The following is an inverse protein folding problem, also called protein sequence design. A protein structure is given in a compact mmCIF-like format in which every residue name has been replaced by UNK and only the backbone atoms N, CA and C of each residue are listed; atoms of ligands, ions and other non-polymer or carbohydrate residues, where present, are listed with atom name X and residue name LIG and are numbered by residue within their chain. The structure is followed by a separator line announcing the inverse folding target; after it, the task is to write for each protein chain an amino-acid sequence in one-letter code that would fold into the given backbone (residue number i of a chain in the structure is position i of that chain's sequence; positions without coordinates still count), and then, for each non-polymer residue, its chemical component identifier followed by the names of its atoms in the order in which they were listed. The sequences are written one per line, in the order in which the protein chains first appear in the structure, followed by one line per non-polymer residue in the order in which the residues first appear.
data_IF_797178234111
#
_entry.id   IF_797178234111
#
_cell.length_a   1.000
_cell.length_b   1.000
_cell.length_c   1.000
_cell.angle_alpha   90.00
_cell.angle_beta   90.00
_cell.angle_gamma   90.00
#
_symmetry.space_group_name_H-M   'P 1'
#
loop_
_entity.id
_entity.type
_entity.pdbx_description
1 polymer ?
#
# COMPACT_ATOMS: atom_id res chain seq x y z
N UNK A 1 -3.10 31.62 18.16
CA UNK A 1 -1.82 32.19 17.10
C UNK A 1 -3.04 32.40 15.98
N UNK A 2 -3.07 33.32 15.64
CA UNK A 2 -3.48 33.40 13.85
C UNK A 2 -2.25 33.24 13.23
N UNK A 3 -2.53 32.44 12.19
CA UNK A 3 -2.04 31.77 11.43
C UNK A 3 -1.37 33.27 10.61
N UNK A 4 -0.13 33.30 10.20
CA UNK A 4 0.80 34.13 9.55
C UNK A 4 -0.40 34.38 7.16
N UNK A 5 -0.44 35.60 7.25
CA UNK A 5 -1.56 35.27 6.20
C UNK A 5 -0.33 34.97 4.24
N UNK A 6 1.02 34.87 4.52
CA UNK A 6 1.88 34.40 3.93
C UNK A 6 1.34 32.49 4.04
N UNK A 7 1.63 32.17 4.85
CA UNK A 7 1.36 30.84 5.09
C UNK A 7 -0.70 30.24 4.59
N UNK A 8 -1.51 31.18 4.96
CA UNK A 8 -2.50 31.12 4.43
C UNK A 8 -3.03 31.06 3.18
N UNK A 9 -2.43 31.93 2.72
CA UNK A 9 -2.07 32.00 0.79
C UNK A 9 -2.08 31.39 0.45
N UNK A 10 -0.52 30.80 0.58
CA UNK A 10 0.17 29.39 -0.29
C UNK A 10 -0.78 28.19 -0.04
N UNK A 11 -1.32 27.99 1.38
CA UNK A 11 -1.90 27.28 2.05
C UNK A 11 -3.58 27.10 0.65
N UNK A 12 -4.46 28.19 0.79
CA UNK A 12 -5.35 27.96 -0.41
C UNK A 12 -4.98 28.11 -2.06
N UNK A 13 -4.13 28.83 -2.24
CA UNK A 13 -3.49 28.52 -3.55
C UNK A 13 -2.86 26.86 -4.02
N UNK A 14 -2.33 26.51 -2.87
CA UNK A 14 -2.37 24.80 -3.22
C UNK A 14 -3.70 24.23 -3.18
N UNK A 15 -4.53 24.33 -2.34
CA UNK A 15 -6.23 24.04 -2.29
C UNK A 15 -6.80 24.35 -3.76
N UNK A 16 -6.56 25.35 -4.06
CA UNK A 16 -7.55 25.64 -5.07
C UNK A 16 -6.64 25.09 -6.31
N UNK A 17 -5.46 25.00 -6.30
CA UNK A 17 -4.75 23.66 -7.42
C UNK A 17 -5.33 22.58 -7.24
N UNK A 18 -5.17 21.94 -6.24
CA UNK A 18 -5.67 20.57 -6.13
C UNK A 18 -6.89 20.23 -6.89
N UNK A 19 -7.73 21.72 -6.22
CA UNK A 19 -9.21 21.59 -6.77
C UNK A 19 -9.63 21.96 -8.35
N UNK A 20 -8.48 22.81 -8.79
CA UNK A 20 -8.61 22.75 -10.24
C UNK A 20 -8.48 21.46 -10.99
N UNK A 21 -7.22 20.94 -10.74
CA UNK A 21 -6.44 19.16 -11.24
C UNK A 21 -7.42 18.89 -10.96
N UNK A 22 -7.95 18.31 -10.56
CA UNK A 22 -9.57 17.12 -10.25
C UNK A 22 -10.31 17.17 -11.59
N UNK A 23 -10.05 18.52 -12.37
CA UNK A 23 -11.09 19.03 -13.19
C UNK A 23 -9.84 19.09 -14.90
N UNK A 24 -8.93 19.44 -14.64
CA UNK A 24 -8.28 19.98 -15.87
C UNK A 24 -7.62 18.40 -16.32
N UNK A 25 -7.20 17.89 -15.06
CA UNK A 25 -6.07 16.77 -15.62
C UNK A 25 -7.06 15.53 -15.35
N UNK A 26 -8.34 15.37 -15.89
CA UNK A 26 -9.05 14.43 -16.09
C UNK A 26 -8.52 13.35 -17.38
N UNK A 27 -8.19 12.20 -16.94
CA UNK A 27 -7.67 11.24 -18.07
C UNK A 27 -6.32 11.34 -18.47
N UNK A 28 -5.28 11.77 -17.20
CA UNK A 28 -3.81 11.61 -16.98
C UNK A 28 -3.83 10.13 -16.47
N UNK A 29 -2.37 10.05 -17.96
CA UNK A 29 -2.11 8.34 -17.65
C UNK A 29 -1.19 8.74 -16.40
N UNK A 30 -0.61 7.91 -15.60
CA UNK A 30 0.02 7.37 -14.35
C UNK A 30 0.96 6.47 -14.99
N UNK A 31 2.07 6.50 -14.61
CA UNK A 31 3.05 5.82 -14.91
C UNK A 31 3.11 4.51 -13.89
N UNK A 32 3.28 2.95 -14.69
CA UNK A 32 2.73 1.60 -14.19
C UNK A 32 3.88 2.15 -12.82
N UNK A 33 2.99 1.36 -12.17
CA UNK A 33 3.73 0.63 -10.48
C UNK A 33 4.07 -1.04 -10.53
N UNK A 34 5.38 -0.92 -10.48
CA UNK A 34 5.98 -1.92 -10.81
C UNK A 34 5.65 -3.31 -9.80
N UNK A 35 5.82 -2.44 -8.61
CA UNK A 35 5.02 -3.82 -7.45
C UNK A 35 3.45 -4.19 -7.73
N UNK A 36 2.99 -3.29 -8.55
CA UNK A 36 1.32 -3.84 -8.97
C UNK A 36 1.62 -5.01 -9.78
N UNK A 37 1.97 -4.81 -10.44
CA UNK A 37 2.53 -5.57 -11.75
C UNK A 37 3.06 -7.13 -11.04
N UNK A 38 4.05 -7.09 -10.18
CA UNK A 38 4.63 -7.87 -9.32
C UNK A 38 3.72 -8.19 -8.22
N UNK A 39 2.80 -8.04 -8.27
CA UNK A 39 1.55 -8.67 -6.97
C UNK A 39 0.71 -9.63 -7.61
N UNK A 40 0.31 -8.96 -8.90
CA UNK A 40 -0.23 -9.94 -9.83
C UNK A 40 0.52 -11.19 -10.44
N UNK A 41 1.74 -10.96 -10.57
CA UNK A 41 2.76 -11.95 -10.92
C UNK A 41 2.92 -13.00 -9.44
N UNK A 42 2.90 -12.32 -8.35
CA UNK A 42 3.25 -13.03 -7.23
C UNK A 42 2.24 -14.31 -7.07
N UNK A 43 0.69 -14.02 -7.70
CA UNK A 43 -0.52 -15.22 -7.82
C UNK A 43 0.02 -16.21 -8.67
N UNK A 44 0.97 -15.91 -9.66
CA UNK A 44 1.36 -16.77 -10.88
C UNK A 44 2.39 -17.48 -10.41
N UNK A 45 3.23 -17.07 -9.71
CA UNK A 45 4.34 -17.48 -8.61
C UNK A 45 3.78 -18.63 -7.90
N UNK A 46 2.52 -18.11 -7.25
CA UNK A 46 1.75 -19.14 -5.96
C UNK A 46 1.05 -20.43 -6.82
N UNK A 47 0.23 -19.81 -7.90
CA UNK A 47 0.29 -21.26 -8.98
C UNK A 47 1.24 -21.94 -9.51
N UNK A 48 2.21 -21.35 -10.21
CA UNK A 48 2.95 -22.86 -10.42
C UNK A 48 3.44 -23.69 -9.61
N UNK A 49 3.76 -23.27 -8.41
CA UNK A 49 4.10 -23.81 -7.07
C UNK A 49 3.24 -24.57 -5.98
N UNK A 50 2.22 -24.60 -6.60
CA UNK A 50 0.72 -25.27 -5.89
C UNK A 50 0.77 -24.71 -4.31
N UNK A 51 0.84 -23.62 -4.47
CA UNK A 51 1.45 -22.85 -2.74
C UNK A 51 0.26 -21.90 -2.39
N UNK A 52 -0.31 -21.71 -1.42
CA UNK A 52 -1.09 -20.17 -1.13
C UNK A 52 -0.02 -19.06 -1.52
N UNK A 53 -0.46 -18.09 -1.43
CA UNK A 53 0.10 -16.59 -1.10
C UNK A 53 -0.81 -15.77 -0.05
N UNK A 54 0.27 -15.58 0.16
CA UNK A 54 -0.19 -14.71 1.93
C UNK A 54 0.08 -12.47 1.22
N UNK A 55 -0.54 -12.70 2.03
CA UNK A 55 -1.17 -11.01 1.84
C UNK A 55 -0.99 -10.66 2.96
N UNK A 56 0.02 -9.52 3.31
CA UNK A 56 0.24 -9.08 4.68
C UNK A 56 0.17 -7.21 4.38
N UNK A 57 -0.61 -6.58 5.21
CA UNK A 57 -0.55 -5.36 5.24
C UNK A 57 -0.07 -4.59 6.22
N UNK A 58 0.15 -5.42 7.55
CA UNK A 58 1.02 -5.34 8.75
C UNK A 58 -0.01 -4.72 9.93
N UNK A 59 0.64 -3.86 10.87
CA UNK A 59 0.50 -3.28 12.11
C UNK A 59 -0.08 -2.10 11.59
N UNK A 60 -0.23 -1.48 10.56
CA UNK A 60 -1.23 -0.33 10.41
C UNK A 60 -2.74 0.03 10.79
N UNK A 61 -3.13 -0.92 10.83
CA UNK A 61 -4.66 -1.03 11.49
C UNK A 61 -4.42 -0.63 13.25
N UNK A 62 -3.95 -0.75 13.68
CA UNK A 62 -3.50 -0.49 15.16
C UNK A 62 -3.90 1.52 15.09
N UNK A 63 -3.80 2.26 14.77
CA UNK A 63 -3.97 3.79 14.47
C UNK A 63 -4.72 4.32 13.58
N UNK A 64 -5.80 3.59 13.53
CA UNK A 64 -6.92 4.34 12.51
C UNK A 64 -7.45 5.73 13.75
N UNK A 65 -7.87 6.05 14.94
CA UNK A 65 -8.06 6.40 15.40
C UNK A 65 -7.03 7.38 16.25
N UNK A 66 -6.88 8.71 16.52
CA UNK A 66 -6.05 9.18 17.59
C UNK A 66 -4.53 9.05 17.73
N UNK A 67 -3.55 8.43 16.72
CA UNK A 67 -2.71 8.80 16.80
C UNK A 67 -1.89 9.59 15.29
N UNK A 68 -1.02 10.41 15.66
CA UNK A 68 -0.16 11.21 14.83
C UNK A 68 -0.09 10.91 13.41
N UNK A 69 0.00 9.39 12.94
CA UNK A 69 -0.20 8.56 11.85
C UNK A 69 -1.66 8.58 11.42
N UNK A 70 -2.77 8.82 11.95
CA UNK A 70 -3.88 8.66 11.48
C UNK A 70 -4.37 8.84 10.03
N UNK A 71 -3.82 9.92 9.33
CA UNK A 71 -3.82 10.86 7.95
C UNK A 71 -3.34 9.50 7.27
N UNK A 72 -1.90 9.07 7.68
CA UNK A 72 -1.08 8.07 7.34
C UNK A 72 -1.61 6.94 6.84
N UNK A 73 -2.50 6.52 7.70
CA UNK A 73 -3.37 5.08 7.58
C UNK A 73 -4.60 4.97 6.65
N UNK A 74 -5.23 6.17 6.69
CA UNK A 74 -6.55 6.37 6.52
C UNK A 74 -5.97 6.26 4.56
N UNK A 75 -5.11 6.98 4.09
CA UNK A 75 -4.82 7.07 2.80
C UNK A 75 -4.30 5.38 2.17
N UNK A 76 -3.91 5.05 2.81
CA UNK A 76 -3.06 3.49 2.86
C UNK A 76 -3.89 1.96 2.36
N UNK A 77 -4.74 2.24 3.44
CA UNK A 77 -6.06 1.41 3.74
C UNK A 77 -7.03 0.85 2.10
N UNK A 78 -7.50 2.44 1.46
CA UNK A 78 -8.24 1.88 0.60
C UNK A 78 -7.58 1.39 -0.66
N UNK A 79 -5.62 1.67 -0.91
CA UNK A 79 -5.17 1.39 -2.01
C UNK A 79 -4.77 0.03 -1.36
N UNK A 80 -4.27 -0.66 -0.64
CA UNK A 80 -4.19 -1.80 -0.25
C UNK A 80 -5.70 -2.81 -0.31
N UNK A 81 -6.89 -2.34 0.37
CA UNK A 81 -7.69 -3.18 -0.08
C UNK A 81 -8.02 -3.40 -1.77
N UNK A 82 -7.77 -2.26 -2.57
CA UNK A 82 -8.56 -2.63 -3.45
C UNK A 82 -7.33 -3.69 -4.52
N UNK A 83 -5.75 -3.63 -4.22
CA UNK A 83 -4.61 -4.41 -4.97
C UNK A 83 -5.42 -5.77 -3.98
N UNK A 84 -5.86 -6.16 -2.85
CA UNK A 84 -6.20 -7.62 -2.07
C UNK A 84 -6.92 -7.79 -3.08
N UNK A 85 -8.31 -6.94 -3.78
CA UNK A 85 -9.51 -7.20 -4.33
C UNK A 85 -8.52 -7.65 -5.59
N UNK A 86 -7.70 -7.50 -6.62
CA UNK A 86 -7.34 -7.67 -7.79
C UNK A 86 -6.46 -8.90 -7.57
N UNK A 87 -5.67 -9.02 -6.30
CA UNK A 87 -5.27 -10.47 -6.26
C UNK A 87 -6.21 -11.66 -6.21
N UNK A 88 -7.10 -10.98 -5.03
CA UNK A 88 -7.80 -11.88 -5.09
C UNK A 88 -8.95 -12.34 -6.12
N UNK A 89 -9.08 -11.83 -7.14
CA UNK A 89 -10.12 -11.99 -8.23
C UNK A 89 -8.64 -12.62 -9.39
N UNK A 90 -7.41 -12.60 -9.65
CA UNK A 90 -6.66 -13.12 -10.49
C UNK A 90 -6.23 -14.64 -9.63
N UNK A 91 -6.27 -14.71 -8.28
CA UNK A 91 -6.31 -15.84 -7.73
C UNK A 91 -7.51 -16.90 -7.80
N UNK A 92 -8.88 -16.41 -7.59
CA UNK A 92 -10.34 -16.70 -7.49
C UNK A 92 -9.83 -17.73 -9.60
N UNK A 93 -9.03 -17.29 -10.33
CA UNK A 93 -9.05 -17.32 -11.74
C UNK A 93 -8.02 -18.41 -12.34
N UNK A 94 -6.95 -18.63 -11.22
CA UNK A 94 -5.86 -19.49 -11.01
C UNK A 94 -6.38 -20.69 -10.51
N UNK A 95 -6.87 -20.70 -9.07
CA UNK A 95 -7.30 -21.40 -8.19
C UNK A 95 -6.62 -21.17 -6.64
N UNK A 96 -6.20 -20.37 -6.50
CA UNK A 96 -4.71 -20.05 -5.70
C UNK A 96 -5.68 -19.76 -4.03
N UNK A 97 -5.37 -20.09 -3.44
CA UNK A 97 -5.68 -19.68 -1.97
C UNK A 97 -4.66 -18.46 -1.35
N UNK A 98 -5.76 -17.18 -1.09
CA UNK A 98 -4.91 -16.20 -0.40
C UNK A 98 -5.50 -16.15 0.93
N UNK A 99 -4.10 -15.85 1.77
CA UNK A 99 -3.81 -15.91 2.97
C UNK A 99 -4.16 -14.13 3.54
N UNK A 100 -4.76 -13.12 4.25
CA UNK A 100 -4.85 -12.32 4.83
C UNK A 100 -4.41 -12.09 6.29
N UNK A 101 -3.59 -11.01 6.75
CA UNK A 101 -3.84 -10.78 8.64
C UNK A 101 -4.09 -9.69 8.57
N UNK A 102 -4.18 -8.92 9.86
CA UNK A 102 -4.16 -7.84 10.36
C UNK A 102 -4.20 -7.40 11.51
N UNK A 103 -3.54 -6.61 12.18
CA UNK A 103 -3.83 -6.16 13.63
C UNK A 103 -4.92 -5.53 14.34
N UNK A 104 -6.04 -5.14 13.25
CA UNK A 104 -7.21 -4.17 13.18
C UNK A 104 -8.34 -4.83 12.68
N UNK A 105 -9.37 -5.04 13.89
CA UNK A 105 -11.08 -5.68 13.33
C UNK A 105 -11.57 -4.92 12.27
N UNK A 106 -11.63 -3.79 12.32
CA UNK A 106 -12.11 -3.06 10.65
C UNK A 106 -11.38 -3.00 9.60
N UNK A 107 -10.33 -3.18 9.74
CA UNK A 107 -9.72 -3.62 8.50
C UNK A 107 -10.07 -5.23 7.83
N UNK A 108 -9.66 -6.07 9.08
CA UNK A 108 -10.26 -7.94 8.72
C UNK A 108 -11.47 -7.56 7.86
N UNK A 109 -12.30 -6.95 8.64
CA UNK A 109 -13.78 -7.28 7.73
C UNK A 109 -13.89 -5.93 6.69
N UNK A 110 -12.87 -5.22 6.04
CA UNK A 110 -12.49 -4.55 4.94
C UNK A 110 -12.43 -5.75 3.87
N UNK A 111 -10.71 -6.48 4.71
CA UNK A 111 -10.63 -6.99 3.50
C UNK A 111 -11.34 -8.44 3.47
N UNK A 112 -11.62 -9.01 4.50
CA UNK A 112 -12.99 -10.17 4.04
C UNK A 112 -14.03 -9.60 2.66
N UNK A 113 -14.71 -8.27 3.01
CA UNK A 113 -15.59 -8.15 1.87
C UNK A 113 -14.90 -7.59 0.76
N UNK A 114 -13.32 -6.99 0.62
CA UNK A 114 -12.78 -6.86 -0.62
C UNK A 114 -12.64 -8.00 -0.99
N UNK A 115 -12.21 -9.08 -0.70
CA UNK A 115 -11.36 -10.02 -0.77
C UNK A 115 -12.74 -11.69 -1.61
N UNK A 116 -13.93 -11.16 -0.87
CA UNK A 116 -15.12 -12.07 -0.98
C UNK A 116 -15.27 -11.28 -2.70
N UNK A 117 -15.41 -9.80 -2.97
CA UNK A 117 -15.57 -9.05 -4.07
C UNK A 117 -14.99 -9.69 -5.28
N UNK A 118 -13.63 -9.66 -4.69
CA UNK A 118 -12.44 -10.02 -6.02
C UNK A 118 -12.63 -11.94 -6.26
N UNK A 119 -13.16 -12.47 -5.56
CA UNK A 119 -13.13 -13.95 -5.97
C UNK A 119 -14.31 -13.95 -6.62
N UNK A 120 -15.92 -13.24 -6.44
CA UNK A 120 -17.03 -13.23 -6.91
C UNK A 120 -16.34 -12.33 -8.63
N UNK A 121 -15.65 -11.28 -9.06
CA UNK A 121 -15.40 -11.30 -10.25
C UNK A 121 -14.50 -11.92 -10.62
N UNK A 122 -13.69 -12.86 -10.33
CA UNK A 122 -12.96 -14.02 -10.99
C UNK A 122 -14.14 -14.99 -11.61
N UNK A 123 -15.46 -15.30 -11.35
CA UNK A 123 -16.71 -16.39 -11.60
C UNK A 123 -16.53 -17.10 -10.62
N UNK A 124 -15.29 -17.36 -9.64
CA UNK A 124 -15.15 -18.89 -8.86
C UNK A 124 -15.72 -18.03 -7.08
N UNK A 125 -16.14 -17.32 -7.19
CA UNK A 125 -16.72 -17.09 -5.49
C UNK A 125 -16.96 -18.32 -4.36
N UNK A 126 -16.68 -19.23 -5.21
CA UNK A 126 -16.66 -20.60 -4.14
C UNK A 126 -15.58 -21.09 -3.51
N UNK A 127 -14.62 -20.30 -4.35
CA UNK A 127 -13.37 -20.42 -3.68
C UNK A 127 -12.85 -19.30 -2.42
N UNK A 128 -13.86 -18.01 -2.14
CA UNK A 128 -13.39 -17.87 -0.91
C UNK A 128 -13.58 -18.14 0.41
N UNK A 129 -12.95 -18.31 1.28
CA UNK A 129 -12.68 -18.67 2.33
C UNK A 129 -12.72 -17.46 3.38
N UNK A 130 -13.67 -17.04 4.49
CA UNK A 130 -13.72 -16.45 5.15
C UNK A 130 -12.42 -16.95 6.49
N UNK A 131 -12.50 -18.02 6.86
CA UNK A 131 -11.48 -18.81 7.34
C UNK A 131 -9.64 -17.92 7.25
N UNK A 132 -9.49 -17.60 5.95
CA UNK A 132 -8.47 -17.03 5.61
C UNK A 132 -8.38 -15.69 5.96
N UNK A 133 -8.96 -14.79 6.29
CA UNK A 133 -8.72 -13.55 7.18
C UNK A 133 -8.60 -13.91 8.78
N UNK A 134 -6.87 -13.47 8.77
CA UNK A 134 -6.55 -13.35 10.26
C UNK A 134 -6.81 -12.23 10.82
N UNK A 135 -7.42 -12.23 12.27
CA UNK A 135 -6.86 -10.84 13.38
C UNK A 135 -6.17 -11.54 14.27
N UNK A 136 -5.36 -10.44 14.29
CA UNK A 136 -3.98 -10.51 15.42
C UNK A 136 -4.17 -9.77 16.97
N UNK A 137 -4.21 -9.91 18.08
CA UNK A 137 -4.14 -9.12 18.90
C UNK A 137 -3.02 -8.31 18.96
N UNK A 138 -2.25 -8.16 18.23
CA UNK A 138 -0.75 -7.79 18.43
C UNK A 138 -0.02 -7.72 17.73
N UNK A 139 1.12 -7.06 16.91
CA UNK A 139 2.29 -7.09 15.86
C UNK A 139 3.24 -8.23 16.26
N UNK A 140 2.89 -8.90 17.31
CA UNK A 140 3.82 -9.88 17.86
C UNK A 140 2.97 -11.40 17.79
N UNK A 141 1.99 -11.15 17.69
CA UNK A 141 1.65 -12.43 17.39
C UNK A 141 0.97 -12.74 15.79
N UNK A 142 1.13 -11.25 15.37
CA UNK A 142 1.02 -11.68 13.91
C UNK A 142 1.93 -11.96 12.86
N UNK A 143 3.65 -11.77 13.42
CA UNK A 143 4.61 -12.18 12.77
C UNK A 143 4.88 -13.26 13.01
N UNK A 144 4.47 -14.20 14.31
CA UNK A 144 4.83 -15.05 14.68
C UNK A 144 3.72 -16.16 14.43
N UNK A 145 2.98 -15.75 13.83
CA UNK A 145 1.78 -16.32 12.87
C UNK A 145 1.86 -17.01 11.79
N UNK A 146 2.06 -15.80 10.66
CA UNK A 146 2.79 -15.36 10.05
C UNK A 146 4.20 -16.43 8.94
N UNK A 147 4.80 -16.61 10.02
CA UNK A 147 6.17 -17.30 10.22
C UNK A 147 5.56 -18.27 10.33
N UNK A 148 4.80 -19.16 11.07
CA UNK A 148 4.26 -20.31 11.29
C UNK A 148 3.51 -20.56 9.94
N UNK A 149 2.74 -19.60 9.41
CA UNK A 149 2.23 -20.03 8.15
C UNK A 149 3.18 -20.35 7.05
N UNK A 150 3.74 -19.33 6.87
CA UNK A 150 4.79 -19.33 5.87
C UNK A 150 5.48 -21.03 5.73
N UNK A 151 6.13 -21.75 6.94
CA UNK A 151 6.64 -22.41 6.83
C UNK A 151 5.80 -23.71 6.71
N UNK A 152 4.60 -23.84 7.77
CA UNK A 152 3.66 -25.09 7.62
C UNK A 152 2.48 -25.33 6.42
N UNK A 153 2.76 -23.51 5.47
CA UNK A 153 1.82 -24.07 4.17
C UNK A 153 3.02 -23.59 2.93
N UNK A 154 4.22 -23.82 3.34
CA UNK A 154 5.09 -23.48 2.44
C UNK A 154 4.55 -22.78 1.44
N UNK A 155 4.89 -21.59 1.69
CA UNK A 155 4.38 -20.56 1.17
C UNK A 155 5.08 -19.87 0.00
N UNK A 156 4.64 -19.66 -1.49
CA UNK A 156 5.49 -19.70 -2.36
C UNK A 156 5.43 -18.31 -2.86
N UNK A 157 4.78 -17.01 -2.78
CA UNK A 157 4.75 -15.98 -2.81
C UNK A 157 3.74 -15.11 -1.93
N UNK A 158 4.34 -14.09 -1.60
CA UNK A 158 4.07 -13.18 -0.42
C UNK A 158 3.85 -11.48 -1.04
N UNK A 159 3.19 -11.19 -0.95
CA UNK A 159 2.74 -9.25 -0.65
C UNK A 159 2.68 -8.90 0.39
N UNK A 160 3.68 -8.05 0.80
CA UNK A 160 3.96 -7.08 1.71
C UNK A 160 3.40 -5.81 1.80
N UNK A 161 2.44 -4.90 1.15
CA UNK A 161 2.48 -3.75 1.41
C UNK A 161 1.38 -3.12 2.35
N UNK A 162 1.90 -2.04 3.14
CA UNK A 162 1.34 -1.48 4.05
C UNK A 162 2.42 -0.99 5.24
N UNK A 163 2.13 -0.90 6.53
CA UNK A 163 2.98 -0.69 7.75
C UNK A 163 3.13 -1.29 8.38
N UNK A 164 4.66 -1.89 8.39
CA UNK A 164 5.11 -3.14 9.66
C UNK A 164 6.18 -2.82 10.29
N UNK A 165 6.13 -3.38 10.89
CA UNK A 165 7.34 -3.00 11.68
C UNK A 165 8.98 -3.59 11.47
N UNK A 166 10.00 -2.49 11.47
CA UNK A 166 11.12 -2.85 11.20
C UNK A 166 11.86 -4.11 11.11
N UNK A 167 11.65 -3.69 13.31
CA UNK A 167 12.11 -5.27 13.71
C UNK A 167 11.78 -6.70 13.70
N UNK A 168 10.71 -6.42 13.22
CA UNK A 168 9.73 -7.49 13.35
C UNK A 168 9.54 -8.14 11.98
N UNK A 169 9.76 -7.54 10.81
CA UNK A 169 8.90 -8.30 9.42
C UNK A 169 10.61 -8.45 9.06
N UNK A 170 11.62 -8.18 9.07
CA UNK A 170 13.03 -9.00 9.10
C UNK A 170 12.74 -10.80 9.13
N UNK A 171 11.76 -11.81 10.02
CA UNK A 171 11.49 -12.14 10.74
C UNK A 171 10.76 -13.39 9.45
N UNK A 172 9.55 -12.46 9.17
CA UNK A 172 9.02 -12.73 8.09
C UNK A 172 9.37 -13.01 6.96
N UNK A 173 10.73 -11.85 6.26
CA UNK A 173 11.40 -11.97 5.36
C UNK A 173 12.25 -13.08 5.54
N UNK A 174 12.78 -13.55 6.18
CA UNK A 174 13.94 -14.44 6.44
C UNK A 174 12.94 -15.61 6.39
N UNK A 175 12.13 -16.35 6.47
CA UNK A 175 10.99 -16.83 6.75
C UNK A 175 10.78 -17.39 4.94
N UNK A 176 10.35 -16.07 4.63
CA UNK A 176 9.89 -16.15 3.07
C UNK A 176 11.35 -16.66 2.28
N UNK A 177 12.16 -16.37 2.38
CA UNK A 177 13.55 -16.54 1.51
C UNK A 177 13.66 -17.89 1.90
N UNK A 178 13.75 -18.69 3.27
CA UNK A 178 14.24 -20.08 3.70
C UNK A 178 12.96 -20.85 2.69
N UNK A 179 11.50 -20.72 2.71
CA UNK A 179 10.68 -21.29 1.38
C UNK A 179 10.91 -21.03 0.11
N UNK A 180 12.02 -19.96 -0.40
CA UNK A 180 12.53 -19.90 -1.59
C UNK A 180 10.90 -18.57 -2.58
N UNK A 181 9.80 -18.07 -1.19
CA UNK A 181 8.75 -17.37 -2.04
C UNK A 181 9.41 -16.32 -2.94
N UNK A 182 8.58 -15.71 -3.55
CA UNK A 182 8.68 -14.28 -3.94
C UNK A 182 8.52 -13.66 -3.16
N UNK A 183 9.31 -12.31 -2.95
CA UNK A 183 8.51 -10.95 -2.02
C UNK A 183 8.53 -9.66 -2.80
N UNK A 184 7.06 -9.42 -3.14
CA UNK A 184 6.75 -8.27 -2.89
C UNK A 184 6.43 -7.11 -1.85
N UNK A 185 7.17 -6.07 -1.91
CA UNK A 185 7.51 -5.52 -0.44
C UNK A 185 6.75 -3.93 -0.86
N UNK A 186 6.33 -3.54 0.06
CA UNK A 186 6.19 -2.08 0.24
C UNK A 186 5.63 -1.28 1.36
N UNK A 187 6.36 -0.56 2.38
CA UNK A 187 6.61 0.46 3.61
C UNK A 187 5.87 1.40 3.34
N UNK A 188 5.10 2.07 4.37
CA UNK A 188 4.59 3.56 4.10
C UNK A 188 5.66 4.37 5.13
N UNK A 189 6.33 3.95 6.38
CA UNK A 189 7.61 4.30 6.27
C UNK A 189 8.90 4.40 6.20
N UNK A 190 9.18 5.15 5.83
CA UNK A 190 11.28 5.59 5.23
C UNK A 190 12.08 4.44 5.93
N UNK A 191 11.91 4.47 7.12
CA UNK A 191 12.59 3.58 7.62
C UNK A 191 12.83 2.25 7.73
N UNK A 192 11.63 1.63 7.52
CA UNK A 192 11.14 0.87 6.99
C UNK A 192 11.11 -0.29 5.49
N UNK A 193 11.16 0.89 4.95
CA UNK A 193 11.26 0.73 3.64
C UNK A 193 12.72 0.14 3.14
N UNK A 194 13.37 0.87 3.78
CA UNK A 194 15.18 0.13 3.71
C UNK A 194 15.39 -0.72 3.75
N UNK A 195 14.57 -1.76 4.83
CA UNK A 195 14.82 -2.56 5.34
C UNK A 195 14.20 -4.27 3.89
N UNK A 196 12.90 -3.60 3.90
CA UNK A 196 12.69 -4.51 2.55
C UNK A 196 13.09 -4.16 0.81
N UNK A 197 14.05 -2.91 1.34
CA UNK A 197 15.09 -2.88 0.03
C UNK A 197 15.78 -3.83 -0.04
N UNK A 198 16.40 -4.67 0.93
CA UNK A 198 17.48 -5.71 1.08
C UNK A 198 16.69 -7.35 1.13
N UNK A 199 15.63 -7.07 0.93
CA UNK A 199 14.87 -8.36 1.07
C UNK A 199 14.19 -8.84 -0.01
N UNK A 200 13.35 -7.85 -0.70
CA UNK A 200 12.20 -7.89 -1.39
C UNK A 200 12.73 -8.61 -2.85
N UNK A 201 12.31 -9.15 -3.78
CA UNK A 201 12.08 -9.10 -5.08
C UNK A 201 12.18 -8.01 -6.07
N UNK A 202 10.45 -7.09 -5.49
CA UNK A 202 9.99 -5.91 -6.12
C UNK A 202 9.51 -5.10 -4.84
N UNK A 203 10.10 -3.57 -4.59
CA UNK A 203 9.94 -2.48 -3.73
C UNK A 203 9.62 -1.28 -4.60
N UNK A 204 8.33 -0.91 -3.29
CA UNK A 204 7.28 0.08 -3.97
C UNK A 204 7.64 1.12 -2.69
N UNK A 205 7.60 2.66 -2.97
CA UNK A 205 7.95 3.73 -2.40
C UNK A 205 6.86 4.06 -1.19
N UNK A 206 6.30 4.46 -0.24
CA UNK A 206 5.71 5.39 0.71
C UNK A 206 4.64 6.05 -0.39
N UNK A 207 5.19 7.09 -1.17
CA UNK A 207 4.50 7.47 -2.40
C UNK A 207 3.71 6.87 -3.59
N UNK A 208 4.35 5.66 -4.02
CA UNK A 208 3.58 4.38 -4.78
C UNK A 208 2.63 3.33 -4.28
N UNK A 209 2.59 3.22 -2.57
CA UNK A 209 1.62 3.00 -1.86
C UNK A 209 0.66 3.48 -1.92
N UNK A 210 0.57 4.98 -1.69
CA UNK A 210 -0.70 5.93 -2.07
C UNK A 210 -1.43 5.64 -2.89
N UNK A 211 -0.77 5.90 -4.55
CA UNK A 211 -1.16 5.74 -5.36
C UNK A 211 -1.49 4.62 -6.01
N UNK A 212 -1.07 3.57 -5.67
CA UNK A 212 -1.67 1.68 -5.98
C UNK A 212 -3.56 2.10 -6.10
N UNK A 213 -4.09 2.31 -5.29
CA UNK A 213 -5.66 2.69 -5.20
C UNK A 213 -5.68 3.28 -6.48
N UNK A 214 -5.37 4.55 -6.71
CA UNK A 214 -5.60 5.65 -7.57
C UNK A 214 -5.29 4.66 -9.03
N UNK A 215 -4.00 4.06 -9.22
CA UNK A 215 -3.94 3.20 -9.88
C UNK A 215 -4.80 2.14 -10.60
N UNK A 216 -5.00 1.54 -9.61
CA UNK A 216 -6.53 0.53 -10.75
C UNK A 216 -7.60 0.74 -10.54
N UNK A 217 -8.02 1.91 -9.58
CA UNK A 217 -9.59 2.28 -9.99
C UNK A 217 -9.56 2.98 -11.45
N UNK A 218 -10.63 2.62 -12.33
CA UNK A 218 -11.31 3.45 -13.57
C UNK A 218 -11.36 4.76 -13.54
N UNK A 219 -11.81 5.04 -12.24
CA UNK A 219 -12.76 6.39 -11.41
C UNK A 219 -11.14 7.40 -12.71
N UNK A 220 -11.85 8.11 -12.90
CA UNK A 220 -10.15 9.91 -13.64
C UNK A 220 -9.86 10.68 -12.52
N UNK A 221 -10.85 10.52 -11.40
CA UNK A 221 -10.86 11.72 -10.96
C UNK A 221 -9.58 11.53 -9.60
N UNK A 222 -9.28 10.03 -8.72
CA UNK A 222 -8.43 9.83 -7.96
C UNK A 222 -7.08 10.11 -8.61
N UNK A 223 -6.60 9.57 -10.05
CA UNK A 223 -5.66 9.94 -11.18
C UNK A 223 -5.41 11.43 -11.24
N UNK A 224 -6.70 12.13 -11.35
CA UNK A 224 -6.11 13.43 -11.74
C UNK A 224 -5.44 14.44 -10.42
N UNK A 225 -6.52 13.81 -9.06
CA UNK A 225 -6.20 14.33 -7.81
C UNK A 225 -4.27 14.21 -7.70
N UNK A 226 -3.56 12.89 -8.10
CA UNK A 226 -2.50 12.33 -7.67
C UNK A 226 -1.32 12.88 -8.79
N UNK A 227 -1.65 13.61 -9.76
CA UNK A 227 -1.05 14.43 -10.88
C UNK A 227 -1.08 15.81 -10.33
N UNK A 228 -2.17 16.57 -9.89
CA UNK A 228 -2.48 17.62 -9.23
C UNK A 228 -1.55 17.40 -7.65
N UNK A 229 -1.36 16.68 -7.22
CA UNK A 229 -0.30 16.92 -6.01
C UNK A 229 1.13 17.17 -6.60
N UNK A 230 1.36 16.23 -7.41
CA UNK A 230 3.18 16.34 -8.01
C UNK A 230 3.08 17.72 -8.76
N UNK A 231 2.08 18.02 -9.03
CA UNK A 231 2.57 19.82 -9.39
C UNK A 231 2.89 20.83 -8.78
N UNK A 232 1.48 20.68 -7.37
CA UNK A 232 2.04 21.34 -6.37
C UNK A 232 3.44 21.22 -5.34
N UNK A 233 3.57 19.77 -5.48
CA UNK A 233 4.86 19.77 -4.83
C UNK A 233 6.06 20.05 -5.62
N UNK A 234 5.88 20.23 -7.05
CA UNK A 234 7.20 20.87 -7.77
C UNK A 234 6.83 22.30 -7.64
N UNK A 235 5.50 23.11 -6.92
CA UNK A 235 5.78 24.69 -7.31
C UNK A 235 6.15 24.77 -5.67
N UNK A 236 5.89 23.77 -4.50
CA UNK A 236 6.57 24.41 -2.91
C UNK A 236 8.04 23.98 -2.75
N UNK A 237 8.51 22.93 -3.71
CA UNK A 237 10.50 22.48 -3.82
C UNK A 237 10.55 23.91 -4.47
N UNK A 238 10.00 24.75 -6.01
CA UNK A 238 10.52 25.48 -6.71
C UNK A 238 10.48 26.86 -5.58
N UNK A 239 9.50 27.24 -4.86
CA UNK A 239 9.30 28.39 -3.64
C UNK A 239 10.49 28.09 -2.78
N UNK A 240 10.75 26.97 -2.11
CA UNK A 240 11.68 26.19 -1.14
C UNK A 240 13.07 26.84 -1.69
N UNK A 241 13.30 26.41 -3.09
CA UNK A 241 14.49 26.96 -3.71
C UNK A 241 14.74 28.11 -3.81
N UNK A 242 14.01 29.02 -4.56
CA UNK A 242 14.03 30.45 -4.43
C UNK A 242 14.41 31.09 -3.18
N UNK A 243 13.11 30.67 -2.36
CA UNK A 243 13.58 31.68 -0.95
C UNK A 243 14.72 30.98 -0.07
N UNK A 244 15.43 29.85 -0.33
CA UNK A 244 16.82 29.56 -0.09
C UNK A 244 17.71 30.88 -0.63
N UNK A 245 17.83 30.61 -2.21
CA UNK A 245 18.78 31.55 -2.93
C UNK A 245 18.80 32.71 -2.61
N UNK A 246 17.47 33.44 -2.34
CA UNK A 246 17.52 34.95 -2.47
C UNK A 246 17.79 35.19 -0.84
N UNK A 247 17.39 34.31 0.57
CA UNK A 247 17.92 34.63 1.86
C UNK A 247 19.92 34.07 1.17
N UNK A 248 20.27 33.30 0.58
CA UNK A 248 21.79 33.33 0.71
C UNK A 248 22.41 34.61 0.15
N UNK A 249 21.36 35.14 -1.31
CA UNK A 249 21.78 36.30 -1.32
C UNK A 249 21.72 37.51 -0.54
N UNK A 250 21.44 37.92 0.52
CA UNK A 250 20.75 38.87 1.77
C UNK A 250 19.83 39.62 1.31
N UNK A 251 18.72 39.14 0.23
CA UNK A 251 17.86 39.77 -0.43
C UNK A 251 16.90 39.90 0.52
N UNK A 252 16.77 38.57 1.37
CA UNK A 252 15.80 38.30 2.20
C UNK A 252 16.01 37.57 3.82
#
# INVERSE_FOLDING_TARGET
AIVRLDILVVFVASFVTLLASSVVLRGVKLRQIPTVEASIEAVRVATEKGTPLLFDSGWTGANFWGHSSGLTTLAFVPATLELLKQISQEAGSLGVRVITGTTNSVYALMSRDFMEAGFGMSGHPERFNPDDINFYPDNTALVLSDVEKIHRLNIGAAVMIGGHNQTSNIVIYEALATTGAMLVAGEIWPNDNSMAALCADYLSFAEENIAIGSYLTDDPVPKAILAGEDLIKGFLIGVVILGGVLYGLGVL
#
